data_IF_672484787769
#
_entry.id   IF_672484787769
#
_cell.length_a   1.000
_cell.length_b   1.000
_cell.length_c   1.000
_cell.angle_alpha   90.00
_cell.angle_beta   90.00
_cell.angle_gamma   90.00
#
_symmetry.space_group_name_H-M   'P 1'
#
loop_
_entity.id
_entity.type
_entity.pdbx_description
1 polymer ?
#
# COMPACT_ATOMS: atom_id res chain seq x y z
N UNK A 1 13.09 15.94 0.16
CA UNK A 1 11.66 15.51 -0.74
C UNK A 1 11.02 14.21 0.17
N UNK A 2 9.99 13.86 -0.34
CA UNK A 2 9.01 12.75 0.38
C UNK A 2 9.16 11.27 0.01
N UNK A 3 9.00 10.60 0.08
CA UNK A 3 9.22 9.25 -0.84
C UNK A 3 7.80 8.28 -0.35
N UNK A 4 7.31 7.72 -1.96
CA UNK A 4 6.45 7.39 -1.97
C UNK A 4 6.44 6.01 -1.41
N UNK A 5 5.73 5.28 -0.34
CA UNK A 5 5.99 3.75 -0.26
C UNK A 5 5.39 2.91 -0.94
N UNK A 6 4.02 3.13 -2.01
CA UNK A 6 3.36 2.26 -2.88
C UNK A 6 2.51 2.68 -3.44
N UNK A 7 1.87 1.81 -4.25
CA UNK A 7 1.03 2.27 -5.44
C UNK A 7 0.60 1.41 -5.04
N UNK A 8 -1.20 1.31 -5.19
CA UNK A 8 -2.43 0.67 -4.58
C UNK A 8 -2.97 0.30 -6.52
N UNK A 9 -3.19 -0.74 -6.66
CA UNK A 9 -4.42 -1.25 -7.77
C UNK A 9 -5.60 -1.69 -7.56
N UNK A 10 -6.52 -1.53 -7.94
CA UNK A 10 -7.71 -2.79 -8.11
C UNK A 10 -7.88 -3.72 -8.85
N UNK A 11 -7.82 -4.97 -8.35
CA UNK A 11 -7.61 -6.04 -9.07
C UNK A 11 -9.18 -6.67 -8.57
N UNK A 12 -9.70 -7.53 -9.21
CA UNK A 12 -11.10 -8.75 -8.77
C UNK A 12 -10.65 -9.56 -8.36
N UNK A 13 -9.35 -10.38 -8.47
CA UNK A 13 -9.13 -11.56 -7.45
C UNK A 13 -7.27 -11.67 -7.29
N UNK A 14 -7.50 -11.40 -5.66
CA UNK A 14 -5.79 -11.53 -5.16
C UNK A 14 -5.06 -12.54 -5.95
N UNK A 15 -5.13 -14.32 -5.79
CA UNK A 15 -4.73 -14.94 -6.04
C UNK A 15 -3.84 -15.00 -7.22
N UNK A 16 -5.19 -14.85 -8.16
CA UNK A 16 -4.92 -14.12 -9.56
C UNK A 16 -4.00 -13.40 -10.22
N UNK A 17 -4.09 -11.96 -9.39
CA UNK A 17 -3.22 -11.16 -10.24
C UNK A 17 -1.94 -11.41 -9.12
N UNK A 18 -2.15 -11.81 -7.91
CA UNK A 18 -0.51 -12.43 -7.65
C UNK A 18 0.16 -13.26 -8.26
N UNK A 19 -0.32 -14.08 -9.10
CA UNK A 19 0.02 -15.21 -10.16
C UNK A 19 0.56 -14.84 -11.00
N UNK A 20 -0.04 -13.60 -11.44
CA UNK A 20 0.19 -12.99 -13.36
C UNK A 20 1.39 -12.44 -12.84
N UNK A 21 1.33 -11.28 -12.13
CA UNK A 21 2.35 -10.32 -12.10
C UNK A 21 4.04 -11.15 -11.61
N UNK A 22 3.75 -11.98 -10.48
CA UNK A 22 4.97 -13.05 -10.47
C UNK A 22 5.55 -13.72 -11.50
N UNK A 23 4.75 -14.04 -12.43
CA UNK A 23 4.66 -14.89 -13.65
C UNK A 23 5.62 -13.72 -14.71
N UNK A 24 5.23 -12.66 -14.79
CA UNK A 24 4.77 -11.52 -15.77
C UNK A 24 6.21 -10.55 -15.46
N UNK A 25 6.49 -10.57 -14.19
CA UNK A 25 7.25 -9.04 -13.70
C UNK A 25 8.20 -9.89 -12.67
N UNK A 26 9.59 -9.11 -12.61
CA UNK A 26 10.56 -9.67 -11.65
C UNK A 26 9.91 -9.03 -10.01
N UNK A 27 9.60 -9.61 -9.28
CA UNK A 27 9.10 -9.05 -7.76
C UNK A 27 9.09 -10.57 -6.91
N UNK A 28 8.80 -9.49 -5.74
CA UNK A 28 8.80 -11.02 -4.53
C UNK A 28 7.68 -10.38 -3.74
N UNK A 29 6.68 -11.57 -3.55
CA UNK A 29 5.44 -11.06 -2.20
C UNK A 29 6.19 -11.00 -1.16
N UNK A 30 5.71 -10.36 -0.32
CA UNK A 30 6.10 -9.66 0.54
C UNK A 30 5.08 -9.85 1.75
N UNK A 31 3.46 -9.68 1.19
CA UNK A 31 2.27 -9.96 1.55
C UNK A 31 1.03 -10.65 1.17
N UNK A 32 0.72 -11.82 1.66
CA UNK A 32 -0.65 -11.97 0.53
C UNK A 32 -2.16 -12.74 1.35
N UNK A 33 -3.33 -12.05 1.52
CA UNK A 33 -4.45 -12.52 1.87
C UNK A 33 -5.22 -12.60 1.06
N UNK A 34 -7.04 -13.33 1.42
CA UNK A 34 -7.44 -13.03 0.20
C UNK A 34 -7.90 -11.64 0.29
N UNK A 35 -7.63 -10.34 0.39
CA UNK A 35 -8.34 -9.60 0.44
C UNK A 35 -7.40 -8.66 0.04
N UNK A 36 -6.05 -8.70 -0.01
CA UNK A 36 -4.87 -7.75 -0.49
C UNK A 36 -3.56 -8.45 -0.51
N UNK A 37 -2.63 -8.11 -1.04
CA UNK A 37 -0.95 -8.34 -1.72
C UNK A 37 -0.41 -7.59 -1.91
N UNK A 38 0.81 -7.59 -1.10
CA UNK A 38 1.90 -6.63 -1.07
C UNK A 38 3.09 -7.40 -1.80
N UNK A 39 3.83 -6.62 -3.27
CA UNK A 39 4.56 -6.86 -4.11
C UNK A 39 5.56 -6.01 -3.89
N UNK A 40 7.04 -6.46 -3.73
CA UNK A 40 8.38 -5.33 -3.49
C UNK A 40 8.98 -5.94 -5.19
N UNK A 41 9.03 -4.63 -5.52
CA UNK A 41 9.59 -4.40 -6.97
C UNK A 41 11.34 -3.29 -6.15
N UNK A 42 12.12 -3.42 -7.31
CA UNK A 42 13.00 -2.52 -6.71
C UNK A 42 12.86 -1.45 -6.20
N UNK A 43 12.69 -0.53 -6.30
CA UNK A 43 12.25 0.90 -6.24
C UNK A 43 10.98 1.64 -5.36
N UNK A 44 9.98 0.10 -5.38
CA UNK A 44 8.60 0.62 -4.82
C UNK A 44 7.78 -0.65 -4.46
N UNK A 45 6.78 -0.42 -3.58
CA UNK A 45 5.97 -1.59 -3.78
C UNK A 45 4.78 -0.88 -4.33
N UNK A 46 4.00 -2.28 -4.54
CA UNK A 46 2.70 -2.25 -5.65
C UNK A 46 2.05 -3.30 -4.69
N UNK A 47 0.87 -2.78 -3.90
CA UNK A 47 -0.23 -3.60 -3.49
C UNK A 47 -1.11 -3.60 -4.67
N UNK A 48 -2.22 -5.08 -4.37
CA UNK A 48 -2.64 -5.37 -5.19
C UNK A 48 -4.20 -5.32 -3.92
N UNK A 49 -5.42 -4.51 -4.51
CA UNK A 49 -6.74 -4.61 -3.34
C UNK A 49 -7.83 -4.45 -4.12
N UNK A 50 -8.84 -5.37 -3.19
CA UNK A 50 -10.13 -5.39 -3.87
C UNK A 50 -10.97 -4.45 -3.74
N UNK A 51 -11.53 -3.98 -5.33
CA UNK A 51 -12.36 -2.54 -4.98
C UNK A 51 -13.54 -2.12 -3.89
N UNK A 52 -13.90 -3.04 -3.47
CA UNK A 52 -14.80 -3.04 -2.19
C UNK A 52 -14.01 -3.23 -0.84
N UNK A 53 -12.88 -3.14 -0.58
CA UNK A 53 -12.29 -2.91 0.24
C UNK A 53 -11.28 -1.50 0.25
N UNK A 54 -10.88 -1.09 -0.65
CA UNK A 54 -9.82 0.14 -1.04
C UNK A 54 -9.64 0.23 -2.81
N UNK A 55 -9.70 1.63 -2.65
CA UNK A 55 -9.50 2.64 -3.94
C UNK A 55 -8.11 2.32 -4.14
N UNK A 56 -8.09 2.46 -5.86
CA UNK A 56 -6.63 2.52 -6.10
C UNK A 56 -6.04 3.91 -5.41
N UNK A 57 -4.93 3.65 -5.09
CA UNK A 57 -3.94 5.06 -4.33
C UNK A 57 -2.80 4.99 -4.84
N UNK A 58 -2.33 6.43 -4.27
CA UNK A 58 -1.06 6.63 -4.32
C UNK A 58 0.04 6.61 -2.79
N UNK A 59 0.15 6.04 -1.89
CA UNK A 59 0.96 6.28 -0.34
C UNK A 59 1.83 7.18 -0.23
N UNK A 60 2.25 8.20 0.43
CA UNK A 60 2.92 9.11 1.04
C UNK A 60 3.70 8.58 2.05
N UNK A 61 4.61 8.65 2.56
CA UNK A 61 5.52 8.68 3.66
C UNK A 61 5.30 9.60 4.58
N UNK A 62 4.67 9.37 5.65
CA UNK A 62 4.81 11.33 6.35
C UNK A 62 5.04 10.72 7.68
N UNK A 63 5.98 11.36 7.87
CA UNK A 63 6.61 10.61 9.67
C UNK A 63 5.91 11.63 10.76
N UNK A 64 4.86 12.63 10.11
CA UNK A 64 4.41 13.95 11.09
C UNK A 64 3.20 13.50 11.12
N UNK A 65 2.74 12.38 10.75
CA UNK A 65 1.43 12.25 10.70
C UNK A 65 0.65 11.29 12.58
N UNK A 66 -0.41 11.96 12.44
CA UNK A 66 -0.72 11.94 13.87
C UNK A 66 -2.21 11.72 13.79
N UNK A 67 -3.15 10.97 14.90
CA UNK A 67 -4.85 10.81 14.79
C UNK A 67 -5.01 10.00 13.60
N UNK A 68 -4.24 9.10 12.96
CA UNK A 68 -4.51 8.42 11.38
C UNK A 68 -5.21 7.14 11.90
N UNK A 69 -5.71 6.28 11.14
CA UNK A 69 -6.17 5.05 11.66
C UNK A 69 -4.94 4.05 11.25
N UNK A 70 -4.90 3.20 12.81
CA UNK A 70 -4.12 2.51 13.07
C UNK A 70 -4.35 1.17 12.34
N UNK A 71 -3.38 0.21 11.85
CA UNK A 71 -3.40 -0.90 11.44
C UNK A 71 -2.82 -2.14 11.73
N UNK A 72 -2.92 -3.01 11.60
CA UNK A 72 -2.58 -4.69 12.15
C UNK A 72 -1.20 -4.99 11.99
N UNK A 73 -1.02 -4.13 11.08
CA UNK A 73 0.49 -4.25 10.81
C UNK A 73 1.68 -3.02 11.11
N UNK A 74 1.10 -2.21 12.83
CA UNK A 74 2.34 -1.19 12.94
C UNK A 74 1.92 -0.19 12.01
N UNK A 75 1.25 0.38 11.18
CA UNK A 75 1.59 1.63 10.53
C UNK A 75 0.17 2.32 10.92
N UNK A 76 0.12 3.61 10.51
CA UNK A 76 -0.93 4.75 10.81
C UNK A 76 -1.26 5.36 9.44
N UNK A 77 -2.67 5.39 9.37
CA UNK A 77 -2.55 5.86 7.88
C UNK A 77 -3.75 6.83 7.91
N UNK A 78 -4.15 8.04 7.10
CA UNK A 78 -5.24 8.88 6.52
C UNK A 78 -5.07 8.90 5.13
N UNK A 79 -6.21 8.97 4.53
CA UNK A 79 -7.35 9.18 2.88
C UNK A 79 -7.35 10.73 3.21
N UNK A 80 -6.92 11.32 1.47
CA UNK A 80 -7.16 12.13 1.38
C UNK A 80 -7.32 12.28 -0.21
N UNK A 81 -7.54 13.46 -0.68
CA UNK A 81 -7.81 13.94 -2.39
C UNK A 81 -7.17 14.93 -2.34
N UNK A 82 -6.05 14.67 -3.59
CA UNK A 82 -5.53 15.55 -4.48
C UNK A 82 -6.70 16.03 -5.37
N UNK A 83 -6.21 17.83 -5.60
CA UNK A 83 -7.35 18.96 -6.62
C UNK A 83 -8.15 17.75 -7.96
N UNK A 84 -7.87 16.68 -8.07
CA UNK A 84 -8.20 16.28 -9.35
C UNK A 84 -8.66 14.94 -8.51
N UNK A 85 -9.01 14.98 -7.59
CA UNK A 85 -10.13 13.85 -7.67
C UNK A 85 -9.21 12.26 -6.73
N UNK A 86 -7.78 12.44 -7.31
CA UNK A 86 -7.08 11.16 -6.74
C UNK A 86 -6.90 10.39 -5.16
N UNK A 87 -6.90 9.38 -5.49
CA UNK A 87 -6.98 9.32 -3.65
C UNK A 87 -5.00 8.94 -3.31
N UNK A 88 -5.02 10.40 -1.94
CA UNK A 88 -3.65 9.87 -2.18
C UNK A 88 -3.88 9.13 -0.30
N UNK A 89 -2.80 8.15 0.20
CA UNK A 89 -2.89 7.79 1.25
C UNK A 89 -1.66 8.68 1.93
N UNK A 90 -1.47 8.89 3.13
CA UNK A 90 0.05 9.22 3.70
C UNK A 90 -0.22 8.56 5.23
N UNK A 91 0.73 7.60 5.22
CA UNK A 91 1.28 6.41 5.91
C UNK A 91 2.11 6.58 6.57
N UNK A 92 2.31 6.41 8.12
CA UNK A 92 3.21 6.31 8.88
C UNK A 92 4.00 4.77 9.29
N UNK A 93 4.87 4.55 9.40
CA UNK A 93 5.16 3.35 9.99
C UNK A 93 5.25 3.16 11.74
N UNK A 94 4.96 2.53 12.32
CA UNK A 94 5.25 2.74 13.58
C UNK A 94 6.80 2.29 14.09
N UNK A 95 7.60 3.80 14.78
CA UNK A 95 8.63 3.04 15.15
C UNK A 95 8.68 2.34 16.30
N UNK A 96 9.94 1.78 15.86
CA UNK A 96 10.30 0.70 17.17
C UNK A 96 11.50 1.19 17.98
N UNK A 97 10.33 1.08 19.30
CA UNK A 97 10.88 1.84 20.10
C UNK A 97 12.19 1.21 21.24
N UNK A 98 12.61 0.29 20.69
CA UNK A 98 13.89 -0.47 21.30
C UNK A 98 15.01 0.42 21.35
N UNK A 99 14.93 1.13 22.87
CA UNK A 99 16.15 2.06 22.60
C UNK A 99 16.75 1.04 24.02
#
# INVERSE_FOLDING_TARGET
MERIDHIAIVVTNINHAVNWYTKNRDCEVIYQDKSWAELQFENIKLALVLPQDHPAHIAFVDESLENGTKHRNGTESIYEHDTFGNIIERIKYEQDNRS
#
